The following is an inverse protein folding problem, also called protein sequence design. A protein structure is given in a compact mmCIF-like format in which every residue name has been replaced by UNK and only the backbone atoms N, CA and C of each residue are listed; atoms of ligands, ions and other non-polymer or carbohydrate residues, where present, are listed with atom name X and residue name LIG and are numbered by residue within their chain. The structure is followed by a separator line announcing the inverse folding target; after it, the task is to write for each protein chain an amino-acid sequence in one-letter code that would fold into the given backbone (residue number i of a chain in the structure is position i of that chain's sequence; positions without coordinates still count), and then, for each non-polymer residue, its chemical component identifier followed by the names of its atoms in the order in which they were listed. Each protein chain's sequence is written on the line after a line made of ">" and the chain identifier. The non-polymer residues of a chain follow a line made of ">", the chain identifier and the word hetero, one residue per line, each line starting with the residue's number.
data_IF_422544728581
#
_entry.id   IF_422544728581
#
_cell.length_a   1.000
_cell.length_b   1.000
_cell.length_c   1.000
_cell.angle_alpha   90.00
_cell.angle_beta   90.00
_cell.angle_gamma   90.00
#
_symmetry.space_group_name_H-M   'P 1'
#
loop_
_entity.id
_entity.type
_entity.pdbx_description
1 polymer ?
#
# COMPACT_ATOMS: atom_id res chain seq x y z
N UNK A 1 36.26 7.14 -23.10
CA UNK A 1 35.26 8.28 -22.73
C UNK A 1 35.60 8.06 -21.50
N UNK A 2 36.01 9.29 -20.86
CA UNK A 2 36.55 8.75 -19.09
C UNK A 2 35.27 9.05 -18.44
N UNK A 3 35.05 7.63 -17.73
CA UNK A 3 33.95 7.19 -16.59
C UNK A 3 34.20 8.16 -15.42
N UNK A 4 34.20 9.48 -15.45
CA UNK A 4 33.38 10.57 -14.39
C UNK A 4 32.40 9.78 -13.45
N UNK A 5 32.74 9.07 -12.46
CA UNK A 5 32.10 8.10 -11.90
C UNK A 5 30.69 9.22 -11.50
N UNK A 6 29.73 9.10 -11.19
CA UNK A 6 27.97 10.20 -11.44
C UNK A 6 28.70 10.23 -9.55
N UNK A 7 28.72 11.25 -9.31
CA UNK A 7 28.74 12.09 -7.85
C UNK A 7 27.50 12.02 -7.72
N UNK A 8 26.71 11.21 -7.14
CA UNK A 8 25.26 10.37 -6.68
C UNK A 8 25.69 12.27 -5.61
N UNK A 9 23.75 12.61 -6.00
CA UNK A 9 23.41 14.02 -5.01
C UNK A 9 22.69 13.94 -3.80
N UNK A 10 23.43 13.17 -2.99
CA UNK A 10 22.96 12.03 -1.55
C UNK A 10 22.35 13.08 -0.89
N UNK A 11 22.39 14.59 -0.82
CA UNK A 11 22.48 15.34 0.31
C UNK A 11 20.62 16.06 -0.57
N UNK A 12 20.71 16.09 -2.08
CA UNK A 12 19.87 16.75 -2.63
C UNK A 12 18.38 15.68 -2.60
N UNK A 13 18.98 14.17 -3.18
CA UNK A 13 17.91 13.07 -2.97
C UNK A 13 17.37 13.14 -1.03
N UNK A 14 18.15 12.71 -0.36
CA UNK A 14 17.55 13.13 1.22
C UNK A 14 16.92 14.28 1.56
N UNK A 15 17.24 15.41 0.78
CA UNK A 15 16.07 16.16 1.58
C UNK A 15 14.81 16.50 0.44
N UNK A 16 14.73 16.00 -0.39
CA UNK A 16 13.69 16.01 -1.79
C UNK A 16 12.66 15.67 -0.98
N UNK A 17 11.04 16.62 -1.13
CA UNK A 17 9.94 15.97 -0.66
C UNK A 17 9.32 15.29 -1.74
N UNK A 18 9.22 15.45 -2.44
CA UNK A 18 9.05 14.28 -3.74
C UNK A 18 9.52 12.43 -2.98
N UNK A 19 11.06 12.66 -3.13
CA UNK A 19 11.51 11.13 -2.76
C UNK A 19 11.08 11.31 -1.42
N UNK A 20 10.53 11.98 -0.30
CA UNK A 20 10.03 11.62 1.16
C UNK A 20 8.54 10.94 0.74
N UNK A 21 7.85 11.84 -0.44
CA UNK A 21 6.54 11.57 -0.44
C UNK A 21 6.51 10.23 -1.17
N UNK A 22 7.28 9.46 -1.65
CA UNK A 22 7.24 7.86 -2.20
C UNK A 22 7.93 7.01 -1.01
N UNK A 23 8.94 7.72 -0.29
CA UNK A 23 9.25 6.61 0.75
C UNK A 23 8.02 6.72 2.28
N UNK A 24 7.16 7.71 2.27
CA UNK A 24 6.51 7.74 3.50
C UNK A 24 5.16 6.66 2.82
N UNK A 25 4.69 7.05 1.38
CA UNK A 25 3.42 5.69 1.11
C UNK A 25 4.19 4.80 0.73
N UNK A 26 5.21 4.35 0.64
CA UNK A 26 5.44 2.75 0.45
C UNK A 26 5.46 1.69 1.61
N UNK A 27 6.43 3.06 2.91
CA UNK A 27 6.10 2.32 4.22
C UNK A 27 5.22 1.81 4.57
N UNK A 28 3.90 3.40 4.60
CA UNK A 28 2.62 2.92 5.31
C UNK A 28 1.43 2.02 4.23
N UNK A 29 2.09 1.53 2.75
CA UNK A 29 1.56 0.97 2.10
C UNK A 29 1.86 -0.74 2.63
N UNK A 30 3.24 -0.71 2.70
CA UNK A 30 3.58 -1.85 3.03
C UNK A 30 3.21 -2.26 4.54
N UNK A 31 3.16 -1.45 5.32
CA UNK A 31 2.42 -1.81 6.88
C UNK A 31 1.12 -2.38 6.58
N UNK A 32 0.50 -1.80 5.78
CA UNK A 32 -0.90 -2.02 5.32
C UNK A 32 -1.61 -3.63 4.99
N UNK A 33 -0.17 -3.51 3.93
CA UNK A 33 0.15 -5.26 3.02
C UNK A 33 0.36 -6.34 4.16
N UNK A 34 1.39 -5.91 4.77
CA UNK A 34 1.86 -7.08 5.47
C UNK A 34 0.92 -7.47 6.79
N UNK A 35 0.73 -6.10 7.24
CA UNK A 35 -0.83 -6.04 8.57
C UNK A 35 -1.58 -7.60 7.86
N UNK A 36 -2.62 -7.42 6.56
CA UNK A 36 -3.19 -7.85 6.08
C UNK A 36 -2.77 -9.24 6.20
N UNK A 37 -1.73 -9.37 4.83
CA UNK A 37 -0.87 -10.71 4.83
C UNK A 37 -0.95 -11.85 6.01
N UNK A 38 -0.30 -11.16 7.15
CA UNK A 38 0.22 -12.35 8.31
C UNK A 38 -1.01 -12.26 9.19
N UNK A 39 -1.90 -11.36 9.40
CA UNK A 39 -3.05 -10.96 10.43
C UNK A 39 -4.51 -11.55 9.74
N UNK A 40 -4.73 -11.57 8.51
CA UNK A 40 -5.73 -11.54 8.08
C UNK A 40 -6.05 -13.94 8.21
N UNK A 41 -5.28 -14.65 7.79
CA UNK A 41 -5.30 -15.81 8.56
C UNK A 41 -6.01 -16.10 10.38
N UNK A 42 -5.14 -15.40 10.93
CA UNK A 42 -5.17 -15.14 12.39
C UNK A 42 -7.02 -14.52 12.22
N UNK A 43 -7.09 -13.55 11.75
CA UNK A 43 -8.80 -12.61 11.59
C UNK A 43 -9.67 -13.68 11.74
N UNK A 44 -9.42 -14.06 10.53
CA UNK A 44 -10.38 -15.52 9.92
C UNK A 44 -10.82 -16.34 10.57
N UNK A 45 -9.47 -16.94 11.41
CA UNK A 45 -9.71 -17.83 12.35
C UNK A 45 -10.28 -17.46 13.79
N UNK A 46 -9.82 -15.94 14.07
CA UNK A 46 -10.07 -15.88 15.76
C UNK A 46 -11.84 -15.50 15.35
N UNK A 47 -12.36 -14.39 14.59
CA UNK A 47 -13.35 -13.91 14.71
C UNK A 47 -14.76 -14.20 13.89
N UNK A 48 -13.74 -14.73 12.50
CA UNK A 48 -14.90 -15.83 11.62
C UNK A 48 -15.18 -16.75 12.21
N UNK A 49 -14.60 -17.59 12.84
CA UNK A 49 -14.78 -19.03 13.39
C UNK A 49 -14.39 -19.76 12.30
N UNK A 50 -13.55 -19.99 11.03
CA UNK A 50 -13.41 -20.26 10.01
C UNK A 50 -12.68 -21.69 10.66
N UNK A 51 -13.06 -23.07 9.89
CA UNK A 51 -12.30 -24.23 9.65
C UNK A 51 -11.41 -23.86 8.72
N UNK A 52 -9.90 -24.42 9.41
CA UNK A 52 -8.68 -23.90 8.87
C UNK A 52 -8.71 -24.68 7.96
N UNK A 53 -9.58 -26.00 7.13
CA UNK A 53 -9.49 -26.54 5.73
C UNK A 53 -9.76 -25.51 4.65
N UNK A 54 -10.45 -24.63 4.79
CA UNK A 54 -11.63 -24.20 3.61
C UNK A 54 -10.67 -22.64 3.70
N UNK A 55 -9.89 -22.39 4.97
CA UNK A 55 -8.83 -20.73 4.95
C UNK A 55 -8.15 -20.64 3.91
N UNK A 56 -7.37 -21.52 3.20
CA UNK A 56 -6.33 -21.66 2.36
C UNK A 56 -6.92 -21.19 0.84
N UNK A 57 -8.19 -21.45 0.44
CA UNK A 57 -8.97 -21.32 -0.39
C UNK A 57 -9.54 -19.39 -0.41
N UNK A 58 -9.82 -19.21 1.24
CA UNK A 58 -10.27 -17.81 0.93
C UNK A 58 -9.43 -16.96 0.90
N UNK A 59 -8.15 -16.85 1.53
CA UNK A 59 -7.31 -16.00 2.00
C UNK A 59 -6.16 -16.04 0.34
N UNK A 60 -6.52 -16.69 -0.39
CA UNK A 60 -5.77 -16.59 -1.77
C UNK A 60 -6.38 -16.29 -2.45
N UNK A 61 -7.99 -16.21 -2.71
CA UNK A 61 -8.65 -15.21 -3.54
C UNK A 61 -8.31 -13.71 -3.70
N UNK A 62 -8.35 -13.26 -2.59
CA UNK A 62 -7.79 -11.32 -3.05
C UNK A 62 -6.70 -11.32 -3.61
N UNK A 63 -5.07 -12.34 -3.56
CA UNK A 63 -4.07 -11.97 -3.97
C UNK A 63 -4.36 -12.41 -5.37
N UNK A 64 -5.05 -13.23 -6.07
CA UNK A 64 -5.44 -13.52 -7.47
C UNK A 64 -6.03 -12.54 -8.00
N UNK A 65 -7.37 -11.80 -7.24
CA UNK A 65 -7.61 -10.51 -7.85
C UNK A 65 -6.99 -8.91 -7.71
N UNK A 66 -5.91 -9.20 -6.59
CA UNK A 66 -4.66 -8.29 -6.73
C UNK A 66 -3.76 -8.20 -7.87
N UNK A 67 -3.34 -9.31 -8.07
CA UNK A 67 -2.88 -9.43 -9.81
C UNK A 67 -3.52 -9.43 -10.87
N UNK A 68 -4.63 -9.04 -11.18
CA UNK A 68 -5.60 -9.23 -12.15
C UNK A 68 -5.47 -7.66 -11.95
N UNK A 69 -5.61 -6.89 -11.29
CA UNK A 69 -6.00 -5.80 -10.92
C UNK A 69 -4.49 -4.72 -11.12
N UNK A 70 -3.95 -5.44 -10.69
CA UNK A 70 -2.17 -4.74 -10.80
C UNK A 70 -1.88 -4.72 -12.39
N UNK A 71 -2.15 -5.71 -13.21
CA UNK A 71 -1.96 -5.36 -14.51
C UNK A 71 -3.05 -4.52 -14.94
N UNK A 72 -4.47 -4.47 -15.12
CA UNK A 72 -5.45 -3.21 -15.45
C UNK A 72 -4.37 -2.22 -15.06
N UNK A 73 -4.08 -2.07 -13.81
CA UNK A 73 -3.83 -0.64 -13.04
C UNK A 73 -2.96 -0.22 -13.99
N UNK A 74 -1.99 -0.36 -14.60
CA UNK A 74 -1.04 -0.23 -15.46
C UNK A 74 -1.76 0.32 -16.78
N UNK A 75 -2.31 -0.56 -17.37
CA UNK A 75 -3.13 0.02 -18.77
C UNK A 75 -3.96 1.07 -18.59
N UNK A 76 -4.74 1.25 -17.24
CA UNK A 76 -5.33 2.19 -16.92
C UNK A 76 -4.29 3.45 -17.07
N UNK A 77 -3.39 3.51 -15.99
CA UNK A 77 -2.35 4.61 -16.04
C UNK A 77 -1.73 5.15 -16.92
N UNK A 78 -1.47 3.96 -17.98
CA UNK A 78 -0.98 4.52 -19.34
C UNK A 78 -2.20 5.03 -20.42
N UNK A 79 -2.81 4.68 -20.24
CA UNK A 79 -4.08 5.34 -21.10
C UNK A 79 -4.51 6.57 -20.60
N UNK A 80 -4.59 7.06 -19.32
CA UNK A 80 -4.88 8.06 -18.78
C UNK A 80 -3.67 9.49 -19.29
N UNK A 81 -2.68 8.38 -19.68
CA UNK A 81 -1.52 9.62 -19.64
C UNK A 81 -1.46 10.09 -21.32
N UNK A 82 -1.82 8.59 -21.88
CA UNK A 82 -1.52 8.92 -23.31
C UNK A 82 -2.18 9.99 -23.74
N UNK A 83 -4.08 9.37 -23.69
CA UNK A 83 -5.18 10.33 -24.07
C UNK A 83 -5.01 11.74 -23.52
N UNK A 84 -3.97 12.18 -22.71
CA UNK A 84 -3.53 13.65 -22.14
C UNK A 84 -5.11 14.11 -21.23
N UNK A 85 -5.58 13.44 -20.79
CA UNK A 85 -6.76 13.34 -19.89
C UNK A 85 -6.31 13.91 -18.15
N UNK A 86 -5.00 13.32 -18.06
CA UNK A 86 -3.98 13.63 -17.02
C UNK A 86 -2.54 13.84 -17.06
N UNK A 87 -1.84 15.06 -16.24
CA UNK A 87 -0.87 14.57 -16.18
C UNK A 87 -0.12 13.60 -15.61
N UNK A 88 1.17 13.34 -15.37
CA UNK A 88 1.94 12.38 -15.19
C UNK A 88 1.93 11.84 -13.77
N UNK A 89 1.76 13.55 -12.84
CA UNK A 89 1.78 13.29 -11.53
C UNK A 89 0.25 13.20 -11.11
N UNK A 90 -0.71 13.56 -11.93
CA UNK A 90 -2.15 14.00 -11.28
C UNK A 90 -2.81 12.36 -11.41
N UNK A 91 -2.18 11.72 -12.40
CA UNK A 91 -2.14 10.26 -12.67
C UNK A 91 -1.72 9.27 -11.75
N UNK A 92 -0.63 10.06 -11.12
CA UNK A 92 0.16 9.19 -10.06
C UNK A 92 -0.70 9.31 -8.88
N UNK A 93 -0.93 10.66 -8.67
CA UNK A 93 -1.63 11.08 -7.48
C UNK A 93 -3.10 10.04 -7.19
N UNK A 94 -3.72 10.39 -8.28
CA UNK A 94 -5.38 9.61 -8.53
C UNK A 94 -5.42 8.19 -8.45
N UNK A 95 -4.35 7.42 -8.85
CA UNK A 95 -4.31 6.02 -8.84
C UNK A 95 -3.79 5.59 -6.81
N UNK A 96 -2.70 6.56 -7.02
CA UNK A 96 -2.52 6.29 -4.80
C UNK A 96 -3.20 6.61 -4.28
N UNK A 97 -4.25 7.64 -4.56
CA UNK A 97 -5.41 7.84 -3.71
C UNK A 97 -6.69 7.16 -3.62
N UNK A 98 -6.91 6.54 -4.17
CA UNK A 98 -7.65 5.55 -5.14
C UNK A 98 -7.60 4.32 -4.21
N UNK A 99 -6.22 3.79 -3.96
CA UNK A 99 -5.40 3.03 -3.59
C UNK A 99 -5.01 2.82 -2.06
N UNK A 100 -5.59 4.04 -1.17
CA UNK A 100 -5.61 4.13 0.17
C UNK A 100 -6.68 4.17 0.63
N UNK A 101 -7.16 5.29 -0.01
CA UNK A 101 -8.58 6.10 0.60
C UNK A 101 -9.55 5.05 0.53
N UNK A 102 -9.80 4.11 -0.34
CA UNK A 102 -10.79 3.20 -0.46
C UNK A 102 -10.85 1.82 0.47
N UNK A 103 -9.30 1.35 0.72
CA UNK A 103 -8.90 0.43 1.56
C UNK A 103 -8.87 0.23 2.75
N UNK A 104 -8.37 2.11 3.25
CA UNK A 104 -9.27 2.63 4.24
C UNK A 104 -10.12 2.81 5.06
N UNK A 105 -11.62 2.67 3.83
CA UNK A 105 -13.20 3.01 4.07
C UNK A 105 -13.42 1.49 4.50
N UNK A 106 -12.85 0.80 3.80
CA UNK A 106 -13.39 -0.51 3.41
C UNK A 106 -12.78 -1.49 5.37
N UNK A 107 -11.31 -1.17 5.47
CA UNK A 107 -11.01 -1.79 6.88
C UNK A 107 -11.51 -1.38 7.64
N UNK A 108 -12.21 -0.14 7.62
CA UNK A 108 -13.47 -0.01 8.94
C UNK A 108 -14.13 -0.39 9.02
N UNK A 109 -14.75 -0.70 8.00
CA UNK A 109 -16.21 -1.37 7.94
C UNK A 109 -15.64 -2.94 7.76
N UNK A 110 -15.03 -3.44 7.63
CA UNK A 110 -14.62 -5.17 8.51
C UNK A 110 -14.39 -5.18 9.25
N UNK A 111 -14.04 -4.44 10.37
CA UNK A 111 -13.81 -4.33 12.03
C UNK A 111 -15.04 -4.12 12.67
N UNK A 112 -15.79 -4.10 12.05
CA UNK A 112 -17.36 -3.56 12.66
C UNK A 112 -18.47 -4.73 12.12
N UNK A 113 -17.85 -5.96 11.38
CA UNK A 113 -18.69 -6.84 10.77
C UNK A 113 -18.70 -8.07 11.58
N UNK A 114 -19.90 -8.71 12.11
CA UNK A 114 -19.39 -10.09 13.08
C UNK A 114 -19.14 -11.19 12.31
N UNK A 115 -19.30 -12.46 13.03
CA UNK A 115 -18.99 -13.68 12.30
C UNK A 115 -19.76 -14.50 11.41
N UNK A 116 -21.25 -14.03 11.60
CA UNK A 116 -22.28 -14.25 10.35
C UNK A 116 -22.21 -13.85 9.19
N UNK A 117 -21.00 -12.31 8.91
CA UNK A 117 -21.10 -11.95 7.68
C UNK A 117 -19.69 -12.73 6.88
N UNK A 118 -19.13 -13.57 7.23
CA UNK A 118 -18.40 -14.56 6.52
C UNK A 118 -17.80 -13.92 4.97
N UNK A 119 -18.99 -13.90 4.24
CA UNK A 119 -18.79 -14.10 2.89
C UNK A 119 -18.85 -12.62 2.50
N UNK A 120 -19.36 -11.40 3.22
CA UNK A 120 -19.30 -10.23 2.81
C UNK A 120 -17.82 -9.60 3.29
N UNK A 121 -17.18 -10.13 4.83
CA UNK A 121 -15.60 -10.09 4.89
C UNK A 121 -14.70 -10.44 3.83
N UNK A 122 -14.53 -11.70 3.46
CA UNK A 122 -14.45 -12.16 2.32
C UNK A 122 -14.16 -11.14 0.81
N UNK A 123 -15.37 -10.90 0.18
CA UNK A 123 -15.94 -10.15 -0.44
C UNK A 123 -15.21 -8.49 -0.73
N UNK A 124 -15.37 -8.14 0.39
CA UNK A 124 -14.22 -6.45 1.08
C UNK A 124 -13.32 -6.93 1.00
N UNK A 125 -12.56 -8.11 1.26
CA UNK A 125 -11.12 -8.11 1.98
C UNK A 125 -10.20 -8.50 0.44
N UNK A 126 -11.25 -9.36 -0.71
CA UNK A 126 -10.88 -9.67 -2.30
C UNK A 126 -10.43 -7.82 -2.67
N UNK A 127 -11.67 -6.71 -2.48
CA UNK A 127 -11.74 -5.51 -2.89
C UNK A 127 -10.59 -4.57 -2.46
N UNK A 128 -10.52 -4.69 -1.28
CA UNK A 128 -9.19 -4.00 -0.05
C UNK A 128 -7.77 -4.11 -1.46
N UNK A 129 -7.83 -5.34 -0.81
CA UNK A 129 -6.32 -5.93 -1.58
C UNK A 129 -5.99 -5.75 -3.08
N UNK A 130 -7.17 -5.94 -3.88
CA UNK A 130 -7.02 -5.78 -5.05
C UNK A 130 -7.28 -3.74 -5.53
N UNK A 131 -7.96 -3.34 -4.93
CA UNK A 131 -8.03 -1.98 -5.00
C UNK A 131 -6.17 -1.50 -4.21
N UNK A 132 -5.86 -2.03 -3.82
CA UNK A 132 -4.34 -1.33 -2.84
C UNK A 132 -3.57 -2.17 -4.08
N UNK A 133 -3.70 -2.82 -4.84
CA UNK A 133 -2.78 -2.92 -6.42
C UNK A 133 -2.26 -1.65 -7.12
N UNK A 134 -3.36 -1.02 -6.93
CA UNK A 134 -3.47 0.14 -8.09
C UNK A 134 -1.79 1.31 -7.64
N UNK A 135 -1.59 1.29 -5.85
CA UNK A 135 -0.55 1.40 -5.38
C UNK A 135 0.82 1.24 -6.07
N UNK A 136 1.06 0.51 -7.09
CA UNK A 136 2.04 -0.16 -7.61
C UNK A 136 1.71 0.78 -9.00
N UNK A 137 0.73 1.05 -9.31
CA UNK A 137 0.96 2.36 -10.84
C UNK A 137 0.52 3.63 -10.57
N UNK A 138 0.71 3.87 -8.90
CA UNK A 138 0.64 5.30 -8.12
C UNK A 138 1.95 5.59 -7.95
N UNK A 139 2.56 4.69 -7.26
CA UNK A 139 4.02 5.06 -6.36
C UNK A 139 5.02 4.23 -6.88
N UNK A 140 5.18 2.69 -7.07
CA UNK A 140 6.44 2.48 -7.64
C UNK A 140 7.03 2.94 -8.62
N UNK A 141 5.70 3.09 -9.80
CA UNK A 141 6.38 3.25 -10.56
C UNK A 141 7.01 5.22 -10.63
N UNK A 142 6.78 6.18 -9.72
CA UNK A 142 6.89 7.46 -9.67
C UNK A 142 8.91 7.10 -9.05
N UNK A 143 9.26 6.45 -8.38
CA UNK A 143 10.66 6.62 -8.62
C UNK A 143 11.59 6.82 -10.04
N UNK A 144 10.77 6.05 -11.25
CA UNK A 144 11.37 6.03 -12.68
C UNK A 144 11.10 7.82 -13.24
N UNK A 145 10.11 8.08 -13.25
CA UNK A 145 9.30 9.26 -13.48
C UNK A 145 10.12 10.71 -12.90
N UNK A 146 10.46 10.42 -11.62
CA UNK A 146 11.20 11.59 -10.57
C UNK A 146 12.76 11.58 -10.96
N UNK A 147 13.20 10.38 -11.05
CA UNK A 147 15.06 10.24 -11.67
C UNK A 147 15.18 8.85 -12.17
N UNK A 148 15.12 8.54 -13.57
CA UNK A 148 15.11 7.77 -14.20
C UNK A 148 16.64 7.09 -13.70
N UNK A 149 17.74 7.66 -14.30
CA UNK A 149 19.16 7.64 -13.71
C UNK A 149 19.61 6.93 -12.25
N UNK A 150 18.83 7.12 -11.46
CA UNK A 150 18.88 7.19 -10.17
C UNK A 150 17.86 5.96 -9.64
N UNK A 151 16.43 5.71 -10.72
CA UNK A 151 15.44 5.36 -9.98
C UNK A 151 15.72 3.74 -9.37
N UNK A 152 16.48 3.07 -9.49
CA UNK A 152 17.21 1.83 -8.93
C UNK A 152 17.86 1.96 -7.31
N UNK A 153 18.63 2.87 -7.22
CA UNK A 153 18.73 4.08 -5.46
C UNK A 153 17.79 3.73 -4.73
N UNK A 154 16.96 5.34 -5.59
CA UNK A 154 15.61 5.17 -4.76
C UNK A 154 14.61 4.02 -4.34
N UNK A 155 14.60 3.32 -5.19
CA UNK A 155 13.67 1.88 -4.77
C UNK A 155 14.46 1.49 -4.02
N UNK A 156 15.35 1.06 -4.01
CA UNK A 156 16.31 0.31 -2.57
C UNK A 156 16.60 0.73 -1.24
N UNK A 157 16.42 2.63 -1.11
CA UNK A 157 16.14 3.60 -0.33
C UNK A 157 14.77 2.86 0.33
N UNK A 158 14.25 3.13 -0.61
CA UNK A 158 12.16 3.72 -0.25
C UNK A 158 11.62 1.97 0.36
N UNK A 159 12.08 0.58 -0.05
CA UNK A 159 12.53 -0.32 -0.09
C UNK A 159 12.88 -1.16 1.68
N UNK A 160 14.18 0.09 1.87
CA UNK A 160 14.58 -0.46 2.85
C UNK A 160 13.87 0.29 4.02
N UNK A 161 13.71 1.32 4.21
CA UNK A 161 12.29 2.10 5.06
C UNK A 161 11.37 1.49 5.00
N UNK A 162 10.46 1.23 4.07
CA UNK A 162 9.09 0.60 3.75
C UNK A 162 8.99 -1.20 4.45
N UNK A 163 10.51 -1.61 4.35
CA UNK A 163 10.54 -2.97 5.43
C UNK A 163 10.65 -3.09 6.74
N UNK A 164 11.25 -1.79 7.32
CA UNK A 164 10.57 -1.34 8.73
C UNK A 164 9.35 -1.87 9.09
N UNK A 165 8.53 -0.51 8.94
CA UNK A 165 6.42 -1.28 8.93
C UNK A 165 6.75 -2.39 8.44
N UNK A 166 7.40 -3.37 7.91
CA UNK A 166 6.43 -4.52 8.04
C UNK A 166 7.05 -5.55 8.90
N UNK A 167 8.51 -5.75 9.59
CA UNK A 167 8.16 -6.17 10.78
C UNK A 167 7.80 -5.66 12.16
N UNK A 168 7.54 -4.77 12.47
CA UNK A 168 6.91 -3.70 13.36
C UNK A 168 5.69 -4.18 13.24
N UNK A 169 4.41 -3.82 12.08
CA UNK A 169 3.78 -3.67 11.70
C UNK A 169 2.92 -5.35 12.61
N UNK A 170 3.35 -6.67 12.27
CA UNK A 170 2.76 -7.90 12.76
C UNK A 170 3.24 -7.94 14.36
N UNK A 171 4.13 -7.37 14.82
CA UNK A 171 4.59 -7.40 16.02
C UNK A 171 3.70 -6.41 17.35
N UNK A 172 3.00 -5.10 16.43
CA UNK A 172 2.36 -4.45 17.27
C UNK A 172 0.88 -5.48 17.04
N UNK A 173 0.54 -5.57 15.90
CA UNK A 173 -0.96 -6.19 15.97
C UNK A 173 -0.67 -7.56 16.99
N UNK A 174 -0.05 -8.55 16.96
CA UNK A 174 0.27 -9.25 17.57
C UNK A 174 0.41 -9.17 19.49
N UNK A 175 0.52 -7.83 20.02
CA UNK A 175 0.52 -7.05 21.32
C UNK A 175 -0.68 -6.27 21.30
N UNK A 176 -1.85 -5.93 20.10
CA UNK A 176 -2.89 -6.01 20.64
C UNK A 176 -3.68 -6.88 20.66
N UNK A 177 -3.49 -7.90 19.87
CA UNK A 177 -4.88 -9.50 20.38
C UNK A 177 -4.59 -10.23 21.47
N UNK A 178 -3.57 -9.74 22.69
CA UNK A 178 -3.35 -9.94 23.39
C UNK A 178 -4.38 -10.46 24.52
N UNK A 179 -5.35 -9.84 24.70
CA UNK A 179 -6.39 -9.58 25.72
C UNK A 179 -7.78 -11.12 25.11
N UNK A 180 -9.01 -10.56 26.43
CA UNK A 180 -9.65 -11.11 26.14
C UNK A 180 -10.44 -10.74 25.32
N UNK A 181 -11.15 -9.35 25.00
CA UNK A 181 -12.13 -8.54 24.10
C UNK A 181 -11.62 -8.84 22.25
N UNK A 182 -11.61 -9.77 21.83
CA UNK A 182 -10.69 -9.84 20.35
C UNK A 182 -11.38 -8.90 19.32
N UNK A 183 -12.77 -8.43 19.18
CA UNK A 183 -13.77 -7.66 18.56
C UNK A 183 -12.98 -6.48 17.96
N UNK A 184 -12.73 -5.77 19.93
CA UNK A 184 -11.98 -4.90 19.76
C UNK A 184 -11.01 -4.25 19.40
N UNK A 185 -9.92 -5.16 19.63
CA UNK A 185 -8.95 -5.41 19.12
C UNK A 185 -8.24 -5.69 17.73
N UNK A 186 -9.43 -6.38 17.39
CA UNK A 186 -9.68 -6.21 15.86
C UNK A 186 -9.57 -4.92 15.02
N UNK A 187 -10.84 -4.37 15.38
CA UNK A 187 -10.99 -2.93 15.33
C UNK A 187 -9.79 -1.39 15.76
N UNK A 188 -9.41 -1.87 16.42
CA UNK A 188 -7.91 -1.26 16.90
C UNK A 188 -6.99 -1.12 15.32
N UNK A 189 -6.61 -2.30 15.20
CA UNK A 189 -5.46 -2.39 14.27
C UNK A 189 -6.21 -2.44 13.11
N UNK A 190 -7.08 -2.53 12.46
CA UNK A 190 -7.83 -2.14 11.15
C UNK A 190 -7.80 -0.36 11.41
N UNK A 191 -8.32 0.44 12.08
CA UNK A 191 -8.24 1.80 12.62
C UNK A 191 -6.82 2.50 12.38
N UNK A 192 -5.93 1.53 12.57
CA UNK A 192 -4.33 2.19 12.90
C UNK A 192 -4.21 2.17 11.23
N UNK A 193 -4.57 1.09 10.64
CA UNK A 193 -4.05 1.00 9.43
C UNK A 193 -4.71 1.85 8.72
N UNK A 194 -6.36 2.14 9.02
CA UNK A 194 -6.70 3.07 7.38
C UNK A 194 -6.55 4.73 8.07
N UNK A 195 -5.66 5.12 9.29
CA UNK A 195 -5.09 6.03 9.50
C UNK A 195 -3.65 6.56 8.99
N UNK A 196 -3.13 5.13 8.60
CA UNK A 196 -1.63 5.22 8.34
C UNK A 196 -1.77 5.35 6.26
N UNK A 197 -2.72 4.46 5.96
CA UNK A 197 -3.31 4.95 4.37
C UNK A 197 -3.92 6.25 4.18
N UNK A 198 -4.79 6.73 4.65
CA UNK A 198 -4.85 7.84 4.66
C UNK A 198 -3.87 9.03 4.79
N UNK A 199 -2.81 8.72 5.80
CA UNK A 199 -1.82 10.19 5.89
C UNK A 199 -0.81 9.93 4.55
N UNK A 200 -0.48 8.47 4.42
CA UNK A 200 -0.06 7.97 3.33
C UNK A 200 -0.57 8.72 2.10
N UNK A 201 -1.72 8.66 1.51
CA UNK A 201 -2.48 9.25 -0.04
C UNK A 201 -2.61 11.15 0.71
N UNK A 202 -2.64 11.65 1.72
CA UNK A 202 -2.68 13.39 2.32
C UNK A 202 -1.19 13.05 1.69
N UNK A 203 -0.30 13.14 2.30
CA UNK A 203 1.02 13.01 2.35
C UNK A 203 1.54 13.28 0.23
N UNK A 204 1.10 11.83 0.03
CA UNK A 204 1.60 12.18 -1.31
C UNK A 204 1.15 12.85 -2.03
N UNK A 205 -0.23 13.38 -1.93
CA UNK A 205 -1.44 14.12 -2.94
C UNK A 205 -0.35 16.09 -2.43
N UNK A 206 0.01 15.73 -1.46
CA UNK A 206 0.75 17.36 -1.48
C UNK A 206 2.29 17.04 -2.07
N UNK A 207 3.16 16.05 -1.78
CA UNK A 207 4.34 16.36 -1.84
C UNK A 207 4.35 15.68 -3.18
N UNK A 208 3.90 14.51 -3.93
CA UNK A 208 4.46 13.80 -5.15
C UNK A 208 4.47 14.98 -5.94
N UNK A 209 5.57 14.69 -7.15
CA UNK A 209 5.47 15.21 -8.40
C UNK A 209 6.00 13.91 -9.51
N UNK A 210 5.72 14.38 -10.60
CA UNK A 210 5.76 13.64 -11.73
C UNK A 210 7.05 14.31 -13.14
N UNK A 211 7.65 14.89 -12.73
CA UNK A 211 8.51 15.66 -12.98
C UNK A 211 10.06 15.17 -12.88
N UNK A 212 10.40 15.26 -13.75
CA UNK A 212 12.47 15.17 -13.14
C UNK A 212 12.89 16.20 -12.45
N UNK A 213 13.32 15.54 -11.91
CA UNK A 213 13.86 16.18 -10.50
C UNK A 213 15.17 17.08 -11.28
N UNK A 214 16.06 17.99 -10.10
CA UNK A 214 16.96 18.66 -10.96
C UNK A 214 18.19 18.08 -10.33
N UNK A 215 17.86 16.71 -9.47
CA UNK A 215 19.50 16.18 -9.47
C UNK A 215 19.67 14.90 -9.92
#
# INVERSE_FOLDING_TARGET
>A
KPSGGLKIPWKKILLSLPCWAIIVAHSCNNWANYTILVCLPLFMKEVMELEVQQNGLYTSLPYVFSFLMAILSGHVSDLLIRRKWLSVANTRKLLQTISSVIPAILLIVVGYLDKDDVILVICLLCVIVSVNALCRSGMMVNHIDIAPRYSGILLGISNTVATVPGILGPAVVGWITTNVRRDFEWQTVFQICSVLLLFSSIFYCIFAQGELQEW
#
